data_IF_359708413391
#
_entry.id   IF_359708413391
#
_cell.length_a   1.000
_cell.length_b   1.000
_cell.length_c   1.000
_cell.angle_alpha   90.00
_cell.angle_beta   90.00
_cell.angle_gamma   90.00
#
_symmetry.space_group_name_H-M   'P 1'
#
loop_
_entity.id
_entity.type
_entity.pdbx_description
1 polymer ?
#
# COMPACT_ATOMS: atom_id res chain seq x y z
N UNK A 1 -7.27 -24.48 -15.50
CA UNK A 1 -8.10 -25.07 -16.18
C UNK A 1 -8.90 -23.49 -17.32
N UNK A 2 -9.31 -24.26 -17.85
CA UNK A 2 -10.63 -22.87 -18.95
C UNK A 2 -11.59 -23.50 -18.34
N UNK A 3 -12.78 -22.43 -18.32
CA UNK A 3 -13.75 -22.53 -18.09
C UNK A 3 -14.46 -22.61 -19.65
N UNK A 4 -15.99 -23.31 -19.68
CA UNK A 4 -16.41 -23.26 -20.70
C UNK A 4 -16.96 -21.88 -22.02
N UNK A 5 -16.93 -21.07 -21.39
CA UNK A 5 -16.90 -19.48 -21.33
C UNK A 5 -15.44 -19.51 -21.97
N UNK A 6 -14.26 -20.02 -22.41
CA UNK A 6 -13.07 -19.67 -22.59
C UNK A 6 -12.10 -18.69 -21.48
N UNK A 7 -12.70 -18.36 -20.08
CA UNK A 7 -12.08 -17.78 -19.26
C UNK A 7 -10.89 -18.50 -18.35
N UNK A 8 -9.99 -18.57 -18.18
CA UNK A 8 -8.72 -18.89 -17.37
C UNK A 8 -9.55 -19.16 -15.36
N UNK A 9 -9.22 -19.90 -15.26
CA UNK A 9 -9.79 -20.90 -13.58
C UNK A 9 -8.53 -20.74 -13.36
N UNK A 10 -8.53 -20.66 -11.96
CA UNK A 10 -6.60 -21.26 -10.74
C UNK A 10 -7.66 -22.18 -9.85
N UNK A 11 -7.18 -23.08 -10.23
CA UNK A 11 -7.53 -24.53 -9.44
C UNK A 11 -6.35 -25.08 -8.40
N UNK A 12 -6.39 -25.65 -7.27
CA UNK A 12 -6.33 -26.61 -7.01
C UNK A 12 -6.50 -27.84 -6.68
N UNK A 13 -5.65 -28.82 -7.68
CA UNK A 13 -6.04 -30.32 -7.73
C UNK A 13 -5.28 -31.59 -6.57
N UNK A 14 -6.37 -31.75 -5.83
CA UNK A 14 -5.70 -32.47 -5.01
C UNK A 14 -6.44 -34.18 -5.92
N UNK A 15 -5.14 -35.05 -6.18
CA UNK A 15 -5.36 -36.10 -6.22
C UNK A 15 -5.05 -37.40 -5.41
N UNK A 16 -5.94 -38.06 -5.24
CA UNK A 16 -5.82 -39.33 -4.15
C UNK A 16 -6.02 -40.57 -5.11
N UNK A 17 -5.01 -41.65 -5.01
CA UNK A 17 -4.95 -42.78 -5.85
C UNK A 17 -5.71 -44.08 -4.70
N UNK A 18 -7.01 -43.99 -5.28
CA UNK A 18 -7.76 -45.26 -4.32
C UNK A 18 -7.95 -45.97 -5.18
N UNK A 19 -8.79 -47.31 -4.46
CA UNK A 19 -9.46 -48.60 -5.13
C UNK A 19 -10.57 -48.57 -5.56
N UNK A 20 -11.49 -48.17 -6.66
CA UNK A 20 -12.53 -48.39 -6.85
C UNK A 20 -12.99 -49.59 -7.83
N UNK A 21 -13.83 -50.47 -7.18
CA UNK A 21 -14.52 -51.57 -8.17
C UNK A 21 -13.47 -52.79 -8.19
N UNK A 22 -12.60 -52.50 -7.37
CA UNK A 22 -11.51 -53.75 -7.09
C UNK A 22 -10.29 -53.43 -8.43
N UNK A 23 -10.22 -51.73 -8.75
CA UNK A 23 -9.58 -51.37 -9.92
C UNK A 23 -9.10 -50.15 -9.23
N UNK A 24 -7.80 -50.05 -9.99
CA UNK A 24 -7.09 -48.67 -9.21
C UNK A 24 -7.91 -47.25 -10.41
N UNK A 25 -8.21 -46.39 -9.39
CA UNK A 25 -8.68 -45.45 -9.33
C UNK A 25 -8.36 -44.02 -9.25
N UNK A 26 -8.31 -42.76 -9.48
CA UNK A 26 -7.64 -41.58 -8.99
C UNK A 26 -8.83 -40.31 -8.88
N UNK A 27 -9.49 -40.19 -7.39
CA UNK A 27 -10.40 -39.11 -6.87
C UNK A 27 -9.63 -37.75 -7.09
N UNK A 28 -10.37 -37.00 -7.96
CA UNK A 28 -9.49 -36.06 -8.32
C UNK A 28 -10.68 -34.60 -7.97
N UNK A 29 -10.36 -33.91 -6.55
CA UNK A 29 -11.25 -33.07 -5.76
C UNK A 29 -10.61 -31.75 -6.51
N UNK A 30 -11.06 -30.90 -6.89
CA UNK A 30 -10.79 -29.86 -7.78
C UNK A 30 -11.23 -28.02 -6.81
N UNK A 31 -10.69 -27.76 -6.43
CA UNK A 31 -11.15 -26.78 -5.46
C UNK A 31 -10.52 -25.04 -6.11
N UNK A 32 -11.85 -24.73 -6.77
CA UNK A 32 -11.44 -23.37 -7.27
C UNK A 32 -11.00 -22.04 -6.05
N UNK A 33 -9.55 -21.96 -6.46
CA UNK A 33 -8.84 -20.30 -5.12
C UNK A 33 -8.84 -19.41 -6.10
N UNK A 34 -9.37 -19.44 -7.23
CA UNK A 34 -9.42 -18.18 -7.91
C UNK A 34 -9.29 -16.82 -7.05
N UNK A 35 -10.76 -16.82 -6.36
CA UNK A 35 -10.98 -15.45 -5.19
C UNK A 35 -9.88 -15.45 -4.27
N UNK A 36 -9.31 -16.89 -3.49
CA UNK A 36 -8.23 -16.47 -2.40
C UNK A 36 -7.40 -16.57 -3.32
N UNK A 37 -6.70 -16.83 -4.41
CA UNK A 37 -5.43 -16.43 -4.95
C UNK A 37 -5.63 -14.86 -5.13
N UNK A 38 -6.60 -14.48 -5.82
CA UNK A 38 -7.37 -13.25 -5.92
C UNK A 38 -7.06 -12.25 -5.01
N UNK A 39 -7.32 -12.73 -3.77
CA UNK A 39 -7.47 -11.72 -2.34
C UNK A 39 -5.92 -11.83 -1.81
N UNK A 40 -5.03 -13.01 -1.82
CA UNK A 40 -3.59 -13.49 -1.43
C UNK A 40 -2.84 -12.45 -2.28
N UNK A 41 -2.74 -12.44 -4.09
CA UNK A 41 -2.53 -11.52 -4.93
C UNK A 41 -2.79 -10.31 -4.89
N UNK A 42 -3.89 -9.61 -4.30
CA UNK A 42 -4.05 -8.37 -3.69
C UNK A 42 -3.24 -8.00 -2.59
N UNK A 43 -3.33 -9.00 -1.65
CA UNK A 43 -2.44 -8.71 -0.01
C UNK A 43 -0.46 -8.96 -0.62
N UNK A 44 -0.72 -9.51 -1.56
CA UNK A 44 1.03 -9.50 -2.09
C UNK A 44 0.99 -8.40 -2.75
N UNK A 45 0.10 -8.19 -3.39
CA UNK A 45 0.09 -6.69 -4.57
C UNK A 45 0.72 -5.49 -3.29
N UNK A 46 -0.09 -5.68 -2.28
CA UNK A 46 -0.16 -4.97 -1.60
C UNK A 46 1.11 -5.00 -0.27
N UNK A 47 1.50 -6.34 -0.27
CA UNK A 47 2.90 -6.40 0.32
C UNK A 47 3.89 -5.92 -0.85
N UNK A 48 3.97 -6.57 -2.26
CA UNK A 48 4.60 -5.73 -2.96
C UNK A 48 5.05 -4.46 -3.14
N UNK A 49 3.85 -3.93 -3.35
CA UNK A 49 4.26 -2.21 -2.73
C UNK A 49 4.53 -1.76 -1.31
N UNK A 50 4.76 -3.27 -0.64
CA UNK A 50 6.46 -2.86 0.52
C UNK A 50 7.29 -3.31 0.02
N UNK A 51 7.63 -2.91 -1.21
CA UNK A 51 8.89 -2.89 -1.92
C UNK A 51 9.55 -0.91 -1.74
N UNK A 52 9.08 -0.67 -0.71
CA UNK A 52 10.01 0.47 -0.14
C UNK A 52 10.17 -0.12 1.56
N UNK A 53 10.83 -0.49 2.44
CA UNK A 53 10.87 -0.71 3.30
C UNK A 53 11.38 0.91 4.19
N UNK A 54 11.47 2.33 3.18
CA UNK A 54 11.35 3.74 3.20
C UNK A 54 10.59 4.25 3.56
N UNK A 55 8.81 3.70 3.36
CA UNK A 55 7.50 4.59 2.98
C UNK A 55 7.40 5.33 4.47
N UNK A 56 7.16 6.05 4.57
CA UNK A 56 5.99 6.91 6.09
C UNK A 56 5.07 6.32 5.74
N UNK A 57 4.34 5.86 7.19
CA UNK A 57 3.20 5.41 7.33
C UNK A 57 2.78 5.91 8.39
N UNK A 58 1.56 6.66 8.38
CA UNK A 58 0.84 7.87 9.18
C UNK A 58 -0.49 7.36 9.26
N UNK A 59 -0.77 7.40 10.49
CA UNK A 59 -2.14 7.46 10.55
C UNK A 59 -2.80 8.53 11.21
N UNK A 60 -4.02 8.88 11.42
CA UNK A 60 -4.64 10.29 11.76
C UNK A 60 -6.16 9.74 12.09
N UNK A 61 -6.54 10.62 13.24
CA UNK A 61 -8.44 11.03 13.33
C UNK A 61 -8.78 11.19 11.85
N UNK A 62 -10.06 11.02 12.25
CA UNK A 62 -11.02 11.77 11.21
C UNK A 62 -11.22 13.38 10.68
N UNK A 63 -10.18 13.97 12.09
CA UNK A 63 -9.43 15.48 12.43
C UNK A 63 -8.26 15.59 11.73
N UNK A 64 -7.61 14.67 11.04
CA UNK A 64 -6.65 14.49 11.03
C UNK A 64 -5.64 15.05 11.91
N UNK A 65 -5.45 14.79 12.87
CA UNK A 65 -4.79 14.30 14.38
C UNK A 65 -3.52 13.13 14.20
N UNK A 66 -2.70 13.20 14.06
CA UNK A 66 -1.61 12.02 14.15
C UNK A 66 -1.70 10.99 15.56
N UNK A 67 -1.69 9.75 15.01
CA UNK A 67 -1.99 8.60 16.04
C UNK A 67 -1.21 7.97 15.67
N UNK A 68 -0.71 7.61 14.80
CA UNK A 68 0.26 6.66 14.36
C UNK A 68 1.73 7.19 13.22
N UNK A 69 3.05 6.72 13.55
CA UNK A 69 4.00 7.27 13.14
C UNK A 69 4.99 5.96 12.82
N UNK A 70 5.31 5.38 11.80
CA UNK A 70 6.75 4.35 11.97
C UNK A 70 7.76 5.18 11.60
N UNK A 71 8.66 4.34 12.30
CA UNK A 71 10.14 4.63 11.76
C UNK A 71 10.67 5.35 10.40
N UNK A 72 9.66 4.90 9.55
CA UNK A 72 10.67 5.70 8.12
C UNK A 72 9.71 6.38 7.77
N UNK A 73 8.80 7.13 8.63
CA UNK A 73 7.99 8.70 8.92
C UNK A 73 8.90 9.71 9.70
N UNK A 74 9.91 9.14 10.63
CA UNK A 74 10.91 9.49 11.39
C UNK A 74 12.00 9.72 11.05
N UNK A 75 12.37 9.31 9.59
CA UNK A 75 13.28 9.22 8.79
C UNK A 75 13.54 10.12 7.55
N UNK A 76 12.27 10.23 7.09
CA UNK A 76 11.63 11.00 6.18
C UNK A 76 11.43 12.52 6.52
N UNK A 77 10.72 12.74 7.35
CA UNK A 77 10.33 14.13 8.26
C UNK A 77 11.13 14.71 9.16
N UNK A 78 12.75 14.06 9.46
CA UNK A 78 13.24 14.12 10.97
C UNK A 78 12.70 14.61 12.07
N UNK A 79 11.89 13.89 12.30
CA UNK A 79 10.86 14.03 13.39
C UNK A 79 10.45 12.87 14.06
N UNK A 80 10.79 12.71 15.54
CA UNK A 80 10.42 11.50 16.41
C UNK A 80 8.64 11.34 16.33
N UNK A 81 8.54 9.89 16.19
CA UNK A 81 6.78 9.98 16.96
C UNK A 81 6.39 10.46 18.20
N UNK A 82 6.77 10.81 19.09
CA UNK A 82 6.60 11.51 20.42
C UNK A 82 6.62 12.94 19.70
N UNK A 83 7.30 13.57 19.01
CA UNK A 83 6.99 14.66 18.78
C UNK A 83 6.33 14.84 17.65
N UNK A 84 5.19 13.91 16.89
CA UNK A 84 4.61 13.51 15.82
C UNK A 84 3.06 13.60 16.32
N UNK A 85 3.20 12.74 17.39
CA UNK A 85 1.94 12.16 17.94
C UNK A 85 0.71 13.85 18.78
N UNK A 86 -0.49 12.77 18.11
CA UNK A 86 -1.29 14.35 19.02
C UNK A 86 -1.16 15.74 18.10
N UNK A 87 -0.61 16.02 17.11
CA UNK A 87 -0.68 16.92 16.03
C UNK A 87 -1.47 16.83 15.28
N UNK A 88 -2.04 17.91 14.49
CA UNK A 88 -2.20 18.27 13.09
C UNK A 88 -1.09 17.91 12.09
N UNK A 89 -1.39 16.51 11.03
CA UNK A 89 -1.06 15.79 9.78
C UNK A 89 -0.24 17.22 9.11
N UNK A 90 -0.93 18.21 8.69
CA UNK A 90 -0.09 19.44 8.09
C UNK A 90 0.56 20.07 8.86
N UNK A 91 0.95 19.80 9.65
CA UNK A 91 2.27 20.77 10.89
C UNK A 91 3.54 19.92 11.11
N UNK A 92 3.25 18.55 11.17
CA UNK A 92 4.15 17.12 11.27
C UNK A 92 4.96 17.21 9.72
N UNK A 93 4.46 16.83 8.33
CA UNK A 93 5.01 17.16 7.26
C UNK A 93 5.29 18.05 6.22
N UNK A 94 4.66 19.49 6.95
CA UNK A 94 4.98 20.60 6.47
C UNK A 94 4.61 20.89 5.39
N UNK A 95 2.92 20.25 5.01
CA UNK A 95 2.51 20.81 4.22
C UNK A 95 0.62 21.10 4.27
N UNK A 96 0.20 21.74 3.22
CA UNK A 96 -1.07 21.68 3.69
C UNK A 96 -1.73 20.45 2.98
N UNK A 97 -2.24 20.11 4.09
CA UNK A 97 -2.45 18.05 3.89
C UNK A 97 -3.60 17.66 4.59
N UNK A 98 -5.00 17.60 3.64
CA UNK A 98 -5.86 17.22 4.37
C UNK A 98 -5.76 15.66 4.22
N UNK A 99 -6.64 14.82 5.01
CA UNK A 99 -6.61 13.17 4.47
C UNK A 99 -8.10 12.93 3.94
N UNK A 100 -8.86 13.61 4.22
CA UNK A 100 -10.28 13.60 3.56
C UNK A 100 -10.29 14.34 2.42
N UNK A 101 -9.97 15.33 2.12
CA UNK A 101 -9.67 15.56 0.66
C UNK A 101 -9.02 14.71 -0.43
N UNK A 102 -7.64 14.48 -0.14
CA UNK A 102 -6.89 13.31 -0.62
C UNK A 102 -8.04 12.19 -0.80
N UNK A 103 -8.60 11.14 0.29
CA UNK A 103 -9.28 10.05 0.00
C UNK A 103 -10.92 10.77 -1.49
N UNK A 104 -11.20 11.98 -0.95
CA UNK A 104 -12.48 12.22 -1.88
C UNK A 104 -11.75 12.50 -3.58
N UNK A 105 -10.57 12.42 -3.58
CA UNK A 105 -9.98 12.99 -4.86
C UNK A 105 -9.49 11.76 -5.37
N UNK A 106 -9.70 10.67 -5.23
CA UNK A 106 -9.23 8.92 -5.68
C UNK A 106 -8.16 8.58 -5.01
N UNK A 107 -7.97 8.90 -3.65
CA UNK A 107 -7.00 8.64 -2.39
C UNK A 107 -5.66 8.93 -2.99
N UNK A 108 -4.68 9.75 -3.92
CA UNK A 108 -3.32 9.40 -4.29
C UNK A 108 -3.06 11.02 -4.71
N UNK A 109 -2.57 11.63 -3.96
CA UNK A 109 -2.24 13.32 -4.27
C UNK A 109 -1.12 13.19 -4.60
N UNK A 110 0.31 13.89 -5.41
CA UNK A 110 1.85 14.10 -5.48
C UNK A 110 1.81 15.94 -4.73
N UNK A 111 2.66 16.21 -3.68
CA UNK A 111 2.50 17.09 -3.10
C UNK A 111 4.13 17.53 -2.21
N UNK A 112 4.43 19.13 -3.05
CA UNK A 112 5.42 19.11 -2.13
C UNK A 112 5.75 19.09 0.01
N UNK A 113 6.09 18.12 0.27
CA UNK A 113 6.03 18.30 1.76
C UNK A 113 7.68 18.97 2.60
N UNK A 114 7.58 19.43 3.41
CA UNK A 114 8.76 20.20 4.48
C UNK A 114 9.20 19.18 5.74
N UNK A 115 10.57 18.68 5.55
CA UNK A 115 10.55 17.69 6.62
C UNK A 115 10.75 18.98 8.03
N UNK A 116 10.98 18.29 9.12
CA UNK A 116 11.18 19.10 10.00
C UNK A 116 12.59 19.65 10.39
N UNK A 117 13.51 19.60 9.56
CA UNK A 117 15.08 19.92 9.16
C UNK A 117 15.51 20.77 8.24
N UNK A 118 13.94 21.18 7.86
CA UNK A 118 14.04 22.00 6.75
C UNK A 118 14.08 21.27 4.84
N UNK A 119 14.43 20.26 5.18
CA UNK A 119 14.71 19.21 3.47
C UNK A 119 13.21 19.50 2.95
N UNK A 120 13.05 19.96 1.71
CA UNK A 120 11.95 19.67 0.78
C UNK A 120 11.86 18.24 0.38
N UNK A 121 10.74 17.80 0.31
CA UNK A 121 10.41 16.27 -0.49
C UNK A 121 9.44 16.51 -1.22
N UNK A 122 9.78 15.59 -2.52
CA UNK A 122 8.57 15.31 -3.36
C UNK A 122 7.72 13.95 -2.81
N UNK A 123 6.48 14.37 -2.41
CA UNK A 123 6.20 12.92 -2.20
C UNK A 123 5.26 12.93 -3.02
N UNK A 124 4.75 11.53 -2.98
CA UNK A 124 3.52 10.83 -2.99
C UNK A 124 2.85 10.28 -2.37
N UNK A 125 1.53 10.94 -1.85
CA UNK A 125 0.92 10.71 -0.53
C UNK A 125 -0.55 9.93 -1.08
N UNK A 126 -0.50 8.60 -0.74
CA UNK A 126 -1.67 7.57 -0.74
C UNK A 126 -2.16 8.18 0.54
N UNK A 127 -3.86 7.91 0.49
CA UNK A 127 -4.55 8.13 1.64
C UNK A 127 -6.06 6.97 1.11
N UNK A 128 -5.99 6.10 2.84
CA UNK A 128 -7.76 5.64 2.68
C UNK A 128 -8.00 5.57 3.93
N UNK A 129 -9.58 5.82 3.91
CA UNK A 129 -10.55 5.76 4.98
C UNK A 129 -10.21 4.46 6.43
N UNK A 130 -10.58 4.41 7.17
CA UNK A 130 -10.41 3.56 8.26
C UNK A 130 -11.47 3.63 9.23
N UNK A 131 -12.31 2.89 10.10
CA UNK A 131 -13.09 3.19 11.24
C UNK A 131 -13.06 4.17 11.69
N UNK A 132 -11.88 4.71 12.15
CA UNK A 132 -11.63 5.85 13.56
C UNK A 132 -10.66 6.54 12.43
N UNK A 133 -10.52 6.92 11.50
CA UNK A 133 -10.06 7.77 10.61
C UNK A 133 -8.87 7.71 9.45
N UNK A 134 -7.49 7.93 8.93
CA UNK A 134 -7.53 7.47 7.92
C UNK A 134 -5.78 7.06 8.30
N UNK A 135 -5.39 6.33 7.44
CA UNK A 135 -4.57 5.59 6.78
C UNK A 135 -3.37 6.48 6.02
N UNK A 136 -2.21 7.03 5.86
CA UNK A 136 -1.77 7.75 4.72
C UNK A 136 -0.22 7.04 4.20
N UNK A 137 -0.02 6.66 3.44
CA UNK A 137 1.12 6.36 2.62
C UNK A 137 2.41 7.27 2.24
N UNK A 138 3.26 7.43 2.49
CA UNK A 138 3.89 9.15 1.95
C UNK A 138 5.37 8.48 1.39
N UNK A 139 5.51 8.36 0.18
CA UNK A 139 6.45 7.77 -0.78
C UNK A 139 7.53 8.97 -0.99
N UNK A 140 8.51 8.94 -0.87
CA UNK A 140 9.64 9.85 -1.09
C UNK A 140 9.82 10.15 -2.63
N UNK A 141 9.45 10.94 -3.43
CA UNK A 141 10.21 10.85 -4.69
C UNK A 141 11.22 11.69 -5.40
N UNK A 142 12.06 12.36 -4.59
CA UNK A 142 13.10 13.39 -4.33
C UNK A 142 14.32 12.52 -5.38
N UNK A 143 14.38 11.51 -4.87
CA UNK A 143 15.79 10.72 -5.73
C UNK A 143 15.23 10.62 -7.06
N UNK A 144 14.38 9.84 -7.68
CA UNK A 144 13.72 9.69 -8.39
C UNK A 144 13.50 10.93 -9.54
N UNK A 145 12.85 12.25 -9.10
CA UNK A 145 12.64 13.42 -9.88
C UNK A 145 14.23 14.23 -10.04
N UNK A 146 15.23 14.12 -8.98
CA UNK A 146 16.50 14.53 -9.48
C UNK A 146 16.73 13.80 -10.64
N UNK A 147 16.95 12.07 -10.95
CA UNK A 147 17.46 11.41 -12.25
C UNK A 147 16.47 11.96 -13.62
N UNK A 148 15.15 12.30 -13.24
CA UNK A 148 14.29 12.85 -14.96
C UNK A 148 14.75 14.37 -15.18
N UNK A 149 14.89 15.31 -14.36
CA UNK A 149 15.40 16.37 -14.66
C UNK A 149 16.52 16.80 -15.01
N UNK A 150 17.64 15.60 -14.94
CA UNK A 150 18.97 15.76 -15.84
C UNK A 150 18.74 15.23 -16.91
N UNK A 151 17.86 14.76 -17.52
CA UNK A 151 17.91 14.01 -19.12
C UNK A 151 17.17 15.56 -20.26
N UNK A 152 16.16 16.06 -19.32
CA UNK A 152 15.74 16.89 -21.03
C UNK A 152 16.40 18.35 -20.70
N UNK A 153 17.41 18.24 -20.14
CA UNK A 153 18.66 19.29 -20.60
C UNK A 153 19.49 19.15 -22.01
N UNK A 154 19.43 18.52 -22.31
CA UNK A 154 20.56 18.30 -23.49
C UNK A 154 20.13 17.93 -24.84
#
# INVERSE_FOLDING_TARGET
MIRSDGSGLDVEVLTVKMVWEGHDAFQVVTRDVSERRAAEAALRYQAALVNHVSDAIIGTTAQGTVTSWNPAAESIYSRSAPDAIGRPISAVVGADLEPATVVASGGILQATHHAFDGRVLDVRVSAAAMADGYVLVCSDLTALRRAEQHFEAV
#
